data_IF_230154337148
#
_entry.id   IF_230154337148
#
_cell.length_a   1.000
_cell.length_b   1.000
_cell.length_c   1.000
_cell.angle_alpha   90.00
_cell.angle_beta   90.00
_cell.angle_gamma   90.00
#
_symmetry.space_group_name_H-M   'P 1'
#
loop_
_entity.id
_entity.type
_entity.pdbx_description
1 polymer ?
#
# COMPACT_ATOMS: atom_id res chain seq x y z
N UNK A 1 22.98 32.22 4.79
CA UNK A 1 22.55 31.39 5.24
C UNK A 1 21.38 30.78 4.34
N UNK A 2 21.61 29.79 3.48
CA UNK A 2 20.40 29.59 2.05
C UNK A 2 19.76 29.03 2.58
N UNK A 3 18.51 28.38 1.69
CA UNK A 3 17.74 27.88 2.11
C UNK A 3 17.56 26.96 0.97
N UNK A 4 17.18 25.71 2.01
CA UNK A 4 17.16 24.31 1.32
C UNK A 4 15.79 23.81 1.30
N UNK A 5 15.29 23.85 -0.29
CA UNK A 5 13.82 23.76 -0.45
C UNK A 5 13.89 22.41 -1.02
N UNK A 6 13.01 21.46 0.13
CA UNK A 6 12.61 20.67 -0.34
C UNK A 6 11.06 20.34 -0.35
N UNK A 7 10.78 19.88 -1.84
CA UNK A 7 10.14 20.01 -2.66
C UNK A 7 9.17 18.61 -1.99
N UNK A 8 8.18 18.67 -1.38
CA UNK A 8 7.23 17.58 -1.14
C UNK A 8 5.95 17.86 -1.73
N UNK A 9 6.27 16.79 -3.04
CA UNK A 9 5.18 16.65 -3.78
C UNK A 9 4.20 16.07 -3.06
N UNK A 10 2.96 16.92 -3.07
CA UNK A 10 2.04 16.76 -2.55
C UNK A 10 1.41 15.82 -3.64
N UNK A 11 1.04 14.38 -3.63
CA UNK A 11 1.01 13.90 -5.04
C UNK A 11 -0.78 14.06 -4.75
N UNK A 12 -1.64 14.93 -5.25
CA UNK A 12 -2.99 14.67 -5.10
C UNK A 12 -3.80 13.84 -6.07
N UNK A 13 -4.05 12.89 -5.51
CA UNK A 13 -4.70 11.63 -6.39
C UNK A 13 -6.17 11.97 -6.87
N UNK A 14 -5.78 12.65 -7.89
CA UNK A 14 -6.62 13.15 -8.85
C UNK A 14 -7.23 11.59 -9.41
N UNK A 15 -8.70 11.18 -9.22
CA UNK A 15 -9.73 10.29 -9.76
C UNK A 15 -9.29 9.99 -11.21
N UNK A 16 -9.08 8.67 -11.90
CA UNK A 16 -9.39 8.42 -13.07
C UNK A 16 -10.47 7.25 -12.73
N UNK A 17 -11.49 7.36 -13.35
CA UNK A 17 -12.98 6.59 -13.24
C UNK A 17 -12.11 5.01 -13.57
N UNK A 18 -11.62 3.72 -12.92
CA UNK A 18 -11.89 2.79 -13.52
C UNK A 18 -12.94 2.15 -12.07
N UNK A 19 -14.11 1.04 -12.47
CA UNK A 19 -14.96 0.65 -11.44
C UNK A 19 -14.11 -0.69 -11.06
N UNK A 20 -13.33 -0.53 -9.97
CA UNK A 20 -12.85 -2.12 -9.24
C UNK A 20 -12.57 -1.21 -7.65
N UNK A 21 -13.94 -1.52 -7.06
CA UNK A 21 -14.04 -1.62 -5.25
C UNK A 21 -13.53 -0.38 -4.65
N UNK A 22 -14.03 0.45 -4.92
CA UNK A 22 -13.78 1.78 -3.73
C UNK A 22 -13.60 1.12 -2.46
N UNK A 23 -12.58 0.74 -2.29
CA UNK A 23 -11.76 -0.17 -0.58
C UNK A 23 -11.47 1.52 -0.24
N UNK A 24 -12.39 2.10 0.57
CA UNK A 24 -11.87 3.31 1.33
C UNK A 24 -10.53 3.24 2.64
N UNK A 25 -9.71 3.39 1.80
CA UNK A 25 -8.34 3.17 2.81
C UNK A 25 -8.04 4.16 3.69
N UNK A 26 -8.94 4.92 4.01
CA UNK A 26 -8.80 5.55 5.28
C UNK A 26 -9.04 5.05 6.65
N UNK A 27 -8.10 5.61 7.38
CA UNK A 27 -8.08 4.99 8.72
C UNK A 27 -9.33 5.59 9.76
N UNK A 28 -10.46 4.71 10.37
CA UNK A 28 -11.41 5.85 10.92
C UNK A 28 -10.54 6.40 12.07
N UNK A 29 -11.32 7.35 12.99
CA UNK A 29 -10.39 8.13 13.37
C UNK A 29 -10.31 7.22 14.80
N UNK A 30 -9.07 6.71 15.04
CA UNK A 30 -8.77 6.23 16.28
C UNK A 30 -8.58 6.92 17.22
N UNK A 31 -9.36 8.12 17.76
CA UNK A 31 -9.12 9.24 19.08
C UNK A 31 -9.67 8.94 19.79
N UNK A 32 -10.67 7.72 20.11
CA UNK A 32 -12.21 7.76 20.81
C UNK A 32 -12.61 6.23 21.46
N UNK A 33 -11.69 5.60 21.38
CA UNK A 33 -12.04 3.85 21.83
C UNK A 33 -11.35 4.44 23.66
N UNK A 34 -12.37 3.71 24.51
CA UNK A 34 -12.30 4.00 25.88
C UNK A 34 -11.50 2.52 25.79
N UNK A 35 -11.08 1.47 25.31
CA UNK A 35 -10.43 0.25 25.43
C UNK A 35 -9.20 0.54 24.39
N UNK A 36 -7.98 0.21 25.05
CA UNK A 36 -6.53 -0.17 24.21
C UNK A 36 -6.11 -1.41 24.30
N UNK A 37 -5.72 -1.98 22.77
CA UNK A 37 -5.28 -3.77 22.72
C UNK A 37 -3.89 -3.11 22.73
N UNK A 38 -2.59 -3.96 23.61
CA UNK A 38 -1.15 -4.11 23.80
C UNK A 38 -0.97 -5.84 23.05
N UNK A 39 -0.26 -5.76 21.64
CA UNK A 39 0.34 -6.73 20.85
C UNK A 39 1.15 -6.59 20.48
N UNK A 40 2.59 -7.63 20.27
CA UNK A 40 3.47 -7.49 19.56
C UNK A 40 3.21 -8.39 17.94
N UNK A 41 2.35 -8.31 17.80
CA UNK A 41 2.07 -9.71 16.23
C UNK A 41 1.35 -8.73 15.72
N UNK A 42 2.15 -8.60 14.43
CA UNK A 42 2.09 -7.61 13.43
C UNK A 42 0.55 -8.05 12.75
N UNK A 43 -0.24 -9.11 12.37
CA UNK A 43 -1.28 -9.58 11.71
C UNK A 43 -1.99 -8.62 12.68
N UNK A 44 -2.56 -9.18 13.62
CA UNK A 44 -3.34 -8.25 14.94
C UNK A 44 -3.42 -7.12 15.27
N UNK A 45 -2.11 -6.22 14.55
CA UNK A 45 -1.96 -4.67 15.23
C UNK A 45 -2.83 -4.45 13.91
N UNK A 46 -3.16 -4.91 12.34
CA UNK A 46 -3.91 -4.52 11.30
C UNK A 46 -4.85 -4.88 11.33
N UNK A 47 -5.42 -5.90 11.80
CA UNK A 47 -6.99 -6.04 12.09
C UNK A 47 -7.49 -5.13 13.30
N UNK A 48 -6.90 -4.70 14.38
CA UNK A 48 -7.07 -3.99 15.69
C UNK A 48 -7.76 -2.65 14.56
N UNK A 49 -6.27 -1.95 14.06
CA UNK A 49 -6.49 -0.92 13.25
C UNK A 49 -7.29 -0.60 12.51
N UNK A 50 -8.02 -1.89 11.56
CA UNK A 50 -8.64 -2.27 10.83
C UNK A 50 -10.28 -1.82 11.49
N UNK A 51 -10.36 -2.60 12.94
CA UNK A 51 -11.60 -2.75 13.40
C UNK A 51 -11.67 -0.95 14.46
N UNK A 52 -10.76 -0.07 13.56
CA UNK A 52 -11.05 1.56 14.65
C UNK A 52 -10.34 1.11 16.03
N UNK A 53 -9.88 0.34 16.60
CA UNK A 53 -9.67 0.24 18.46
C UNK A 53 -8.58 0.93 18.00
N UNK A 54 -8.07 1.47 19.79
CA UNK A 54 -6.15 1.91 19.92
C UNK A 54 -5.90 0.69 20.46
N UNK A 55 -4.27 0.90 19.98
CA UNK A 55 -3.54 0.07 19.82
C UNK A 55 -2.20 0.64 20.58
N UNK A 56 -1.60 -0.05 20.91
CA UNK A 56 -0.23 0.36 21.87
C UNK A 56 0.88 -0.48 21.99
N UNK A 57 2.03 -0.29 21.12
CA UNK A 57 3.15 -1.55 21.53
C UNK A 57 3.76 -1.91 23.11
N UNK A 58 4.63 -2.72 23.01
CA UNK A 58 4.60 -3.58 24.43
C UNK A 58 5.27 -2.17 25.25
N UNK A 59 6.17 -1.29 24.21
CA UNK A 59 6.48 -0.25 25.06
C UNK A 59 5.75 1.07 25.42
N UNK A 60 4.07 0.95 25.30
CA UNK A 60 3.42 1.99 25.81
C UNK A 60 3.14 3.07 24.66
N UNK A 61 3.72 3.07 23.32
CA UNK A 61 3.68 3.99 22.16
C UNK A 61 2.37 3.51 21.67
N UNK A 62 1.29 4.61 21.30
CA UNK A 62 0.41 4.51 20.53
C UNK A 62 0.95 4.47 19.26
N UNK A 63 0.62 3.01 18.43
CA UNK A 63 0.48 2.77 16.99
C UNK A 63 -0.65 3.01 15.88
N UNK A 64 -0.19 4.14 15.32
CA UNK A 64 -1.55 4.70 14.19
C UNK A 64 -1.49 4.64 12.79
N UNK A 65 -0.19 4.10 12.86
CA UNK A 65 -0.09 3.28 10.99
C UNK A 65 -0.49 1.97 10.72
N UNK A 66 -1.10 1.43 9.84
CA UNK A 66 -1.44 0.22 8.98
C UNK A 66 -0.91 -0.33 7.99
N UNK A 67 0.24 -1.10 8.27
CA UNK A 67 0.43 -1.64 7.50
C UNK A 67 0.36 -2.51 6.58
N UNK A 68 -0.16 -2.39 4.75
CA UNK A 68 -0.61 -3.34 4.15
C UNK A 68 0.27 -3.62 2.72
N UNK A 69 0.20 -4.72 2.26
CA UNK A 69 0.55 -5.01 1.01
C UNK A 69 -0.31 -4.91 -0.60
N UNK A 70 0.13 -4.00 -1.49
CA UNK A 70 -0.53 -4.09 -2.62
C UNK A 70 0.15 -4.53 -3.66
N UNK A 71 -0.82 -4.76 -5.19
CA UNK A 71 0.42 -5.28 -6.48
C UNK A 71 0.48 -3.95 -7.20
N UNK A 72 1.47 -3.43 -7.80
CA UNK A 72 1.55 -2.43 -8.43
C UNK A 72 2.15 -2.50 -9.72
N UNK A 73 2.06 -2.17 -10.81
CA UNK A 73 2.29 -2.56 -12.13
C UNK A 73 3.41 -1.42 -12.41
N UNK A 74 4.54 -2.25 -13.03
CA UNK A 74 5.94 -1.45 -13.14
C UNK A 74 6.10 -0.52 -14.64
N UNK A 75 5.40 -1.43 -15.58
CA UNK A 75 4.56 -0.79 -16.65
C UNK A 75 3.96 0.56 -16.75
N UNK A 76 2.55 0.37 -16.52
CA UNK A 76 1.67 1.31 -16.53
C UNK A 76 1.21 1.65 -15.46
N UNK A 77 2.06 2.10 -14.31
CA UNK A 77 2.07 2.17 -13.02
C UNK A 77 0.74 1.93 -11.91
N UNK A 78 -0.19 1.11 -12.49
CA UNK A 78 -1.37 0.91 -11.93
C UNK A 78 -1.55 0.28 -11.27
N UNK A 79 -1.87 0.49 -9.61
CA UNK A 79 -2.28 -0.34 -8.48
C UNK A 79 -3.71 -0.84 -8.55
N UNK A 80 -3.15 -2.26 -7.81
CA UNK A 80 -4.41 -3.16 -7.41
C UNK A 80 -4.31 -3.50 -5.90
N UNK A 81 -5.39 -3.78 -5.64
CA UNK A 81 -5.40 -4.34 -3.82
C UNK A 81 -5.80 -6.00 -3.67
N UNK A 82 -6.18 -6.57 -5.00
CA UNK A 82 -5.90 -7.89 -5.06
C UNK A 82 -4.88 -8.78 -5.33
N UNK A 83 -4.68 -9.32 -4.28
CA UNK A 83 -3.41 -10.07 -4.24
C UNK A 83 -3.42 -11.65 -5.04
N UNK A 84 -2.62 -11.70 -5.85
CA UNK A 84 -3.12 -13.16 -5.94
C UNK A 84 -3.03 -12.92 -7.94
N UNK A 85 -3.47 -11.52 -8.42
CA UNK A 85 -3.34 -11.25 -9.93
C UNK A 85 -2.10 -11.49 -10.66
N UNK A 86 -2.05 -12.17 -11.84
CA UNK A 86 -0.70 -12.30 -12.58
C UNK A 86 -1.23 -11.51 -13.37
N UNK A 87 -1.90 -10.74 -14.37
CA UNK A 87 -2.19 -9.69 -15.19
C UNK A 87 -2.78 -8.97 -14.41
N UNK A 88 -2.20 -7.84 -15.17
CA UNK A 88 -2.22 -6.17 -14.74
C UNK A 88 -3.66 -5.89 -15.36
N UNK A 89 -4.64 -5.68 -14.38
CA UNK A 89 -5.91 -5.39 -15.06
C UNK A 89 -6.08 -4.14 -15.87
N UNK A 90 -5.26 -3.10 -16.33
CA UNK A 90 -5.04 -2.15 -16.99
C UNK A 90 -4.87 -2.06 -18.37
N UNK A 91 -3.27 -3.20 -18.47
CA UNK A 91 -2.52 -3.13 -19.60
C UNK A 91 -2.37 -4.56 -20.01
N UNK A 92 -3.36 -5.34 -19.26
CA UNK A 92 -2.95 -7.35 -19.18
C UNK A 92 -2.20 -7.46 -19.82
N UNK A 93 -0.60 -7.01 -19.28
CA UNK A 93 0.62 -7.59 -19.63
C UNK A 93 0.63 -8.36 -18.13
N UNK A 94 1.10 -9.58 -18.54
CA UNK A 94 1.20 -10.71 -17.61
C UNK A 94 3.03 -10.82 -16.69
N UNK A 95 2.87 -10.48 -15.48
CA UNK A 95 4.48 -10.30 -14.76
C UNK A 95 4.69 -9.38 -14.83
N UNK A 96 3.97 -8.32 -14.93
CA UNK A 96 4.39 -6.83 -14.55
C UNK A 96 3.83 -6.69 -13.26
N UNK A 97 3.04 -7.08 -12.14
CA UNK A 97 2.62 -6.78 -11.14
C UNK A 97 3.99 -7.02 -10.39
N UNK A 98 4.29 -6.15 -9.28
CA UNK A 98 4.97 -5.94 -7.84
C UNK A 98 4.53 -5.79 -6.54
N UNK A 99 4.46 -6.70 -5.47
CA UNK A 99 4.25 -6.90 -4.33
C UNK A 99 4.72 -5.38 -3.80
N UNK A 100 4.24 -4.23 -3.22
CA UNK A 100 4.49 -3.31 -2.57
C UNK A 100 4.10 -2.92 -1.29
N UNK A 101 4.55 -2.57 -0.02
CA UNK A 101 4.29 -2.13 1.05
C UNK A 101 4.06 -0.75 0.79
N UNK A 102 2.28 -0.30 1.71
CA UNK A 102 2.16 0.49 1.50
C UNK A 102 1.87 1.09 3.64
N UNK A 103 1.80 1.90 3.51
CA UNK A 103 1.62 2.54 4.89
C UNK A 103 0.41 3.76 5.14
N UNK A 104 -0.43 3.27 5.83
CA UNK A 104 -1.34 3.68 5.77
C UNK A 104 -1.09 4.71 7.34
N UNK A 105 -1.55 6.20 7.38
CA UNK A 105 -1.49 7.24 8.87
C UNK A 105 -2.48 7.98 8.39
N UNK A 106 -2.57 8.89 9.72
CA UNK A 106 -3.17 10.35 9.43
C UNK A 106 -2.47 11.21 8.08
N UNK A 107 -1.50 11.13 8.33
CA UNK A 107 -0.66 11.59 7.33
C UNK A 107 -0.92 11.76 5.59
N UNK A 108 -1.94 10.55 5.41
CA UNK A 108 -2.39 9.63 3.96
C UNK A 108 -1.93 8.60 4.08
N UNK A 109 -1.23 8.09 2.49
CA UNK A 109 -1.22 6.65 2.24
C UNK A 109 0.08 6.84 1.34
N UNK A 110 1.04 6.13 2.31
CA UNK A 110 2.69 6.30 1.78
C UNK A 110 2.56 4.62 1.00
N UNK A 111 3.46 4.99 -0.30
CA UNK A 111 3.55 3.22 -1.02
C UNK A 111 5.32 3.89 -1.09
N UNK A 112 5.65 2.28 -0.22
CA UNK A 112 7.07 2.09 -0.51
C UNK A 112 7.43 1.50 -1.44
N UNK A 113 7.62 2.20 -2.57
CA UNK A 113 7.88 1.83 -4.13
C UNK A 113 9.32 1.86 -4.57
N UNK A 114 10.38 1.00 -4.72
CA UNK A 114 10.94 1.49 -5.19
C UNK A 114 11.15 0.74 -7.05
N UNK A 115 12.06 1.53 -7.81
CA UNK A 115 12.11 0.35 -9.10
C UNK A 115 13.08 -0.22 -8.87
N UNK A 116 12.40 -1.14 -9.63
CA UNK A 116 12.73 -2.67 -9.75
C UNK A 116 13.72 -2.79 -10.74
N UNK A 117 14.89 -3.56 -10.81
CA UNK A 117 15.63 -4.12 -11.86
C UNK A 117 14.82 -4.99 -12.35
N UNK A 118 14.86 -4.70 -13.55
CA UNK A 118 13.49 -5.98 -14.47
C UNK A 118 15.31 -6.58 -15.13
N UNK A 119 14.31 -7.81 -15.48
CA UNK A 119 15.54 -8.74 -15.90
C UNK A 119 14.22 -9.38 -17.20
N UNK A 120 14.39 -9.43 -18.31
CA UNK A 120 13.98 -10.26 -19.61
C UNK A 120 14.31 -11.36 -19.63
N UNK A 121 15.09 -12.32 -18.85
CA UNK A 121 15.86 -13.80 -18.57
C UNK A 121 14.28 -14.50 -18.89
N UNK A 122 14.04 -15.55 -19.80
CA UNK A 122 12.59 -16.48 -19.14
C UNK A 122 11.34 -15.77 -19.88
N UNK A 123 11.21 -14.35 -20.34
CA UNK A 123 10.02 -13.84 -20.80
C UNK A 123 10.01 -14.01 -22.13
N UNK A 124 11.27 -14.70 -23.31
CA UNK A 124 10.97 -14.62 -24.32
C UNK A 124 11.12 -16.69 -24.20
N UNK A 125 10.25 -17.07 -24.91
CA UNK A 125 10.75 -18.61 -25.13
C UNK A 125 9.63 -18.83 -26.65
N UNK A 126 9.79 -19.80 -27.53
CA UNK A 126 9.23 -20.53 -28.19
C UNK A 126 8.37 -21.12 -27.68
N UNK A 127 6.64 -20.55 -27.82
CA UNK A 127 5.84 -21.61 -27.53
C UNK A 127 5.39 -22.64 -28.96
N UNK A 128 4.60 -23.41 -28.60
CA UNK A 128 4.12 -24.85 -29.42
C UNK A 128 3.11 -24.25 -30.13
N UNK A 129 2.93 -24.09 -31.04
CA UNK A 129 1.82 -23.96 -32.13
C UNK A 129 0.52 -25.00 -31.82
#
# INVERSE_FOLDING_TARGET
>A
MEISSKNNEIVDVSYVDDECSEQSWMLRSLSESTVACITGDYAMQNVILQMGLRLLAPGGMQIRQLHRWILKCHACYTITAEIGRIFCPKCGNGGTLRKVAVTVGENGIVLASRRPRITLRGTKVSISL
#
